data_IF_486279642424
#
_entry.id   IF_486279642424
#
_cell.length_a   1.000
_cell.length_b   1.000
_cell.length_c   1.000
_cell.angle_alpha   90.00
_cell.angle_beta   90.00
_cell.angle_gamma   90.00
#
_symmetry.space_group_name_H-M   'P 1'
#
loop_
_entity.id
_entity.type
_entity.pdbx_description
1 polymer ?
#
# COMPACT_ATOMS: atom_id res chain seq x y z
N UNK A 1 -9.94 7.77 -10.05
CA UNK A 1 -9.06 6.55 -10.04
C UNK A 1 -8.42 6.23 -9.07
N UNK A 2 -8.35 6.41 -7.66
CA UNK A 2 -7.91 5.69 -6.38
C UNK A 2 -8.53 4.68 -5.98
N UNK A 3 -9.38 3.96 -6.30
CA UNK A 3 -9.97 2.46 -6.09
C UNK A 3 -8.86 1.90 -6.60
N UNK A 4 -7.93 1.73 -7.92
CA UNK A 4 -6.65 0.77 -8.37
C UNK A 4 -5.60 1.01 -7.04
N UNK A 5 -5.88 2.27 -6.17
CA UNK A 5 -4.23 2.42 -5.31
C UNK A 5 -4.58 1.58 -4.39
N UNK A 6 -6.02 1.47 -3.45
CA UNK A 6 -6.10 0.65 -2.15
C UNK A 6 -5.55 -0.39 -3.13
N UNK A 7 -6.67 -1.06 -3.78
CA UNK A 7 -6.19 -2.41 -4.76
C UNK A 7 -4.59 -2.99 -4.55
N UNK A 8 -3.42 -1.75 -5.44
CA UNK A 8 -2.03 -2.09 -6.01
C UNK A 8 -1.43 -2.20 -4.53
N UNK A 9 -1.86 -1.15 -3.33
CA UNK A 9 -1.39 -1.18 -1.77
C UNK A 9 -1.75 -2.52 -1.43
N UNK A 10 -2.92 -2.78 -1.52
CA UNK A 10 -2.84 -4.21 -0.63
C UNK A 10 -2.27 -5.49 -1.60
N UNK A 11 -1.90 -5.63 -2.70
CA UNK A 11 -1.25 -6.55 -3.73
C UNK A 11 0.39 -6.52 -3.25
N UNK A 12 0.91 -5.11 -3.33
CA UNK A 12 2.28 -4.86 -3.08
C UNK A 12 2.09 -5.14 -1.34
N UNK A 13 1.67 -5.06 -0.97
CA UNK A 13 2.09 -5.73 0.49
C UNK A 13 1.82 -6.59 1.14
N UNK A 14 0.77 -7.31 0.49
CA UNK A 14 1.14 -9.20 0.20
C UNK A 14 2.61 -9.38 -0.48
N UNK A 15 2.87 -9.14 -1.69
CA UNK A 15 4.16 -8.98 -1.88
C UNK A 15 5.08 -9.25 -1.10
N UNK A 16 5.25 -7.47 -0.34
CA UNK A 16 6.31 -7.54 0.91
C UNK A 16 6.52 -8.90 2.15
N UNK A 17 5.11 -9.40 1.97
CA UNK A 17 5.24 -10.22 3.51
C UNK A 17 5.48 -11.67 3.17
N UNK A 18 4.97 -11.87 1.69
CA UNK A 18 6.08 -12.94 0.96
C UNK A 18 7.71 -13.20 0.82
N UNK A 19 7.67 -11.75 0.88
CA UNK A 19 9.55 -11.60 0.46
C UNK A 19 9.83 -11.80 1.75
N UNK A 20 9.36 -11.24 2.73
CA UNK A 20 10.08 -11.04 4.62
C UNK A 20 9.73 -12.29 4.96
N UNK A 21 8.29 -13.05 4.55
CA UNK A 21 8.67 -14.51 5.41
C UNK A 21 9.20 -15.59 4.85
N UNK A 22 9.58 -15.50 3.25
CA UNK A 22 10.10 -16.73 1.99
C UNK A 22 11.44 -16.27 1.62
N UNK A 23 11.85 -15.27 1.62
CA UNK A 23 13.04 -14.98 0.39
C UNK A 23 14.19 -14.51 1.89
N UNK A 24 13.98 -12.96 2.10
CA UNK A 24 14.87 -12.47 3.01
C UNK A 24 14.31 -12.17 4.60
N UNK A 25 13.92 -13.45 5.46
CA UNK A 25 13.57 -12.53 6.59
C UNK A 25 14.67 -11.66 8.06
N UNK A 26 15.64 -11.62 7.52
CA UNK A 26 16.92 -10.76 8.18
C UNK A 26 16.55 -8.94 7.87
N UNK A 27 15.89 -9.06 6.90
CA UNK A 27 16.08 -7.11 6.25
C UNK A 27 14.33 -6.59 6.89
N UNK A 28 13.75 -7.21 8.41
CA UNK A 28 12.46 -6.71 8.28
C UNK A 28 12.40 -5.04 8.30
N UNK A 29 13.48 -4.55 9.08
CA UNK A 29 13.66 -2.96 9.07
C UNK A 29 13.10 -2.28 7.49
N UNK A 30 13.49 -2.83 6.91
CA UNK A 30 13.65 -2.47 5.35
C UNK A 30 12.11 -2.50 4.34
N UNK A 31 11.72 -3.98 5.22
CA UNK A 31 10.18 -4.09 4.65
C UNK A 31 9.05 -3.80 5.38
N UNK A 32 9.06 -3.59 6.74
CA UNK A 32 8.07 -2.45 7.50
C UNK A 32 8.51 -1.06 7.66
N UNK A 33 9.20 -0.66 6.95
CA UNK A 33 9.09 0.65 6.23
C UNK A 33 8.39 0.99 4.88
N UNK A 34 8.48 -0.18 3.87
CA UNK A 34 7.17 -0.09 3.04
C UNK A 34 5.69 -0.19 3.18
N UNK A 35 5.86 -1.20 3.95
CA UNK A 35 4.51 -1.67 4.74
C UNK A 35 4.07 -0.60 5.24
N UNK A 36 4.57 0.02 6.22
CA UNK A 36 3.79 1.18 6.95
C UNK A 36 3.72 2.55 5.82
N UNK A 37 4.24 2.53 4.81
CA UNK A 37 3.43 3.40 3.44
C UNK A 37 2.81 3.14 3.08
N UNK A 38 2.52 1.71 2.69
CA UNK A 38 1.28 1.05 2.13
C UNK A 38 0.11 0.58 2.83
N UNK A 39 0.27 0.49 3.97
CA UNK A 39 -0.68 0.25 4.99
C UNK A 39 -1.62 2.09 5.09
N UNK A 40 -0.67 2.88 5.06
CA UNK A 40 -0.91 4.72 5.04
C UNK A 40 -2.21 4.91 4.11
N UNK A 41 -1.47 4.01 2.65
CA UNK A 41 -2.52 4.45 1.47
C UNK A 41 -3.18 3.81 1.59
N UNK A 42 -3.38 2.76 2.09
CA UNK A 42 -4.63 1.67 2.39
C UNK A 42 -5.65 2.64 3.20
N UNK A 43 -5.28 2.96 4.33
CA UNK A 43 -6.30 3.72 5.04
C UNK A 43 -6.67 5.22 4.73
N UNK A 44 -5.72 5.60 3.88
CA UNK A 44 -5.59 7.15 3.68
C UNK A 44 -6.52 7.09 2.31
N UNK A 45 -6.03 6.23 1.81
CA UNK A 45 -6.37 6.78 0.03
C UNK A 45 -5.09 7.23 -0.57
N UNK A 46 -4.55 7.39 -1.63
CA UNK A 46 -4.49 8.42 -2.31
C UNK A 46 -4.87 9.66 -2.63
N UNK A 47 -4.01 10.30 -1.75
CA UNK A 47 -5.06 11.75 -1.31
C UNK A 47 -5.28 12.67 -2.36
N UNK A 48 -5.59 13.49 -2.17
CA UNK A 48 -6.81 14.49 -3.14
C UNK A 48 -6.28 14.82 -4.34
N UNK A 49 -5.32 14.34 -5.10
CA UNK A 49 -5.00 14.21 -6.23
C UNK A 49 -5.32 12.95 -7.30
N UNK A 50 -5.65 12.10 -6.33
CA UNK A 50 -6.41 11.05 -7.13
C UNK A 50 -7.48 11.68 -7.64
N UNK A 51 -8.00 11.18 -9.07
CA UNK A 51 -9.58 11.52 -9.72
C UNK A 51 -10.39 11.33 -9.15
N UNK A 52 -10.58 10.36 -7.87
CA UNK A 52 -11.80 10.04 -6.47
C UNK A 52 -12.08 11.60 -5.76
N UNK A 53 -11.46 12.83 -5.94
CA UNK A 53 -11.89 13.76 -5.50
C UNK A 53 -12.90 14.39 -6.51
N UNK A 54 -12.43 14.00 -7.80
CA UNK A 54 -14.28 14.60 -8.98
C UNK A 54 -14.92 13.74 -9.09
N UNK A 55 -14.88 12.89 -8.26
CA UNK A 55 -16.29 11.61 -8.61
C UNK A 55 -17.12 11.94 -7.16
N UNK A 56 -16.89 12.41 -6.14
CA UNK A 56 -17.55 12.84 -4.85
C UNK A 56 -17.65 11.94 -3.87
N UNK A 57 -17.34 10.40 -4.28
CA UNK A 57 -17.32 9.44 -2.88
C UNK A 57 -16.95 9.45 -1.74
N UNK A 58 -17.48 10.30 -0.97
CA UNK A 58 -17.13 10.52 0.29
C UNK A 58 -17.27 9.12 1.57
#
# INVERSE_FOLDING_TARGET
MGVFTRLSALALLGMTTVIEVFVYPDAWPTHLSWAGLMLYLIARGAGTFSLDNKLGIK
#
